data_IF_166075200236
#
_entry.id   IF_166075200236
#
_cell.length_a   1.000
_cell.length_b   1.000
_cell.length_c   1.000
_cell.angle_alpha   90.00
_cell.angle_beta   90.00
_cell.angle_gamma   90.00
#
_symmetry.space_group_name_H-M   'P 1'
#
loop_
_entity.id
_entity.type
_entity.pdbx_description
1 polymer ?
#
# COMPACT_ATOMS: atom_id res chain seq x y z
N UNK A 1 16.61 -32.75 -43.46
CA UNK A 1 15.69 -34.00 -42.46
C UNK A 1 15.49 -33.22 -41.00
N UNK A 2 14.13 -32.48 -40.55
CA UNK A 2 13.70 -32.02 -39.53
C UNK A 2 14.78 -31.83 -38.59
N UNK A 3 15.35 -30.72 -37.80
CA UNK A 3 15.82 -30.01 -36.89
C UNK A 3 14.29 -29.54 -35.67
N UNK A 4 14.53 -30.14 -34.65
CA UNK A 4 13.76 -29.89 -33.73
C UNK A 4 13.50 -28.80 -33.09
N UNK A 5 12.76 -27.57 -33.37
CA UNK A 5 12.37 -26.29 -32.23
C UNK A 5 12.16 -26.22 -30.91
N UNK A 6 12.83 -26.66 -30.07
CA UNK A 6 12.47 -26.60 -28.87
C UNK A 6 11.50 -25.37 -28.26
N UNK A 7 10.30 -25.50 -28.28
CA UNK A 7 9.38 -24.41 -27.68
C UNK A 7 9.81 -24.05 -26.51
N UNK A 8 10.27 -22.70 -26.34
CA UNK A 8 10.47 -22.34 -25.00
C UNK A 8 9.46 -21.93 -24.12
N UNK A 9 8.72 -22.80 -23.24
CA UNK A 9 7.53 -22.45 -22.10
C UNK A 9 7.84 -21.14 -21.53
N UNK A 10 7.51 -20.32 -22.27
CA UNK A 10 6.85 -19.32 -21.21
C UNK A 10 6.20 -19.06 -20.31
N UNK A 11 6.71 -18.67 -19.41
CA UNK A 11 6.10 -18.42 -17.83
C UNK A 11 4.32 -18.15 -18.31
N UNK A 12 3.71 -18.68 -18.10
CA UNK A 12 2.20 -18.40 -17.85
C UNK A 12 1.46 -18.82 -17.00
N UNK A 13 2.31 -19.21 -15.80
CA UNK A 13 1.94 -19.49 -14.47
C UNK A 13 1.66 -18.49 -13.06
N UNK A 14 2.06 -17.33 -13.55
CA UNK A 14 1.87 -16.41 -12.42
C UNK A 14 0.17 -15.75 -12.90
N UNK A 15 0.46 -15.46 -14.03
CA UNK A 15 -0.47 -14.44 -15.21
C UNK A 15 -1.96 -15.12 -14.71
N UNK A 16 -2.31 -16.25 -14.25
CA UNK A 16 -3.34 -16.83 -14.18
C UNK A 16 -3.87 -16.53 -12.91
N UNK A 17 -3.72 -16.00 -11.71
CA UNK A 17 -3.77 -15.58 -10.29
C UNK A 17 -4.12 -14.35 -10.27
N UNK A 18 -3.46 -13.54 -11.29
CA UNK A 18 -3.55 -11.71 -11.15
C UNK A 18 -5.00 -11.59 -12.23
N UNK A 19 -5.52 -12.65 -13.18
CA UNK A 19 -6.50 -12.27 -14.38
C UNK A 19 -7.57 -13.30 -13.25
N UNK A 20 -7.39 -13.37 -12.57
CA UNK A 20 -9.12 -13.85 -11.98
C UNK A 20 -9.33 -13.55 -11.08
N UNK A 21 -10.43 -12.58 -11.44
CA UNK A 21 -11.42 -12.22 -10.18
C UNK A 21 -11.76 -12.84 -8.92
N UNK A 22 -11.76 -13.86 -9.21
CA UNK A 22 -11.80 -15.36 -7.85
C UNK A 22 -10.48 -14.92 -7.43
N UNK A 23 -9.46 -14.59 -7.32
CA UNK A 23 -8.46 -14.87 -7.04
C UNK A 23 -7.71 -12.87 -6.48
N UNK A 24 -8.62 -12.27 -7.12
CA UNK A 24 -8.43 -10.74 -6.67
C UNK A 24 -9.82 -11.17 -5.30
N UNK A 25 -10.81 -11.66 -5.49
CA UNK A 25 -11.57 -11.83 -3.91
C UNK A 25 -10.94 -12.46 -2.68
N UNK A 26 -10.55 -13.58 -3.01
CA UNK A 26 -9.60 -14.00 -2.21
C UNK A 26 -8.63 -13.44 -1.39
N UNK A 27 -8.00 -12.64 -2.25
CA UNK A 27 -6.68 -11.19 -1.77
C UNK A 27 -7.69 -10.57 -0.53
N UNK A 28 -7.52 -10.40 0.55
CA UNK A 28 -7.69 -9.43 1.04
C UNK A 28 -7.40 -7.47 0.43
N UNK A 29 -7.84 -5.84 1.19
CA UNK A 29 -7.17 -5.21 1.09
C UNK A 29 -5.82 -5.03 1.42
N UNK A 30 -5.04 -5.10 0.68
CA UNK A 30 -3.57 -5.07 0.26
C UNK A 30 -2.78 -3.19 0.34
N UNK A 31 -1.52 -3.45 0.47
CA UNK A 31 -1.10 -2.12 -0.19
C UNK A 31 -0.76 -1.42 -1.73
N UNK A 32 -1.60 -2.82 -2.70
CA UNK A 32 -1.77 -2.99 -3.50
C UNK A 32 -3.34 -2.56 -4.51
N UNK A 33 -4.31 -3.50 -3.35
CA UNK A 33 -4.91 -3.77 -4.00
C UNK A 33 -6.52 -3.74 -2.70
N UNK A 34 -7.47 -2.71 -3.18
CA UNK A 34 -8.68 -2.39 -2.49
C UNK A 34 -9.58 -3.29 -2.81
N UNK A 35 -10.16 -4.14 -2.19
CA UNK A 35 -11.28 -4.86 -2.88
C UNK A 35 -12.31 -4.54 -2.15
N UNK A 36 -13.48 -3.41 -2.49
CA UNK A 36 -14.37 -3.26 -2.02
C UNK A 36 -15.65 -3.73 -1.94
N UNK A 37 -15.56 -4.92 -2.41
CA UNK A 37 -16.42 -5.65 -2.91
C UNK A 37 -16.99 -6.81 -1.84
N UNK A 38 -15.46 -7.29 -0.89
CA UNK A 38 -15.62 -8.05 0.25
C UNK A 38 -15.84 -6.65 1.21
N UNK A 39 -15.37 -5.80 1.21
CA UNK A 39 -16.57 -4.72 2.06
C UNK A 39 -17.68 -4.50 2.21
N UNK A 40 -18.22 -4.90 0.48
CA UNK A 40 -19.73 -4.39 0.55
C UNK A 40 -20.59 -5.82 1.06
N UNK A 41 -19.41 -6.60 0.95
CA UNK A 41 -20.60 -8.36 1.73
C UNK A 41 -20.46 -8.10 3.10
N UNK A 42 -19.39 -7.74 3.50
CA UNK A 42 -19.50 -7.76 5.09
C UNK A 42 -20.18 -6.60 6.04
N UNK A 43 -20.35 -5.24 5.18
CA UNK A 43 -20.20 -4.30 5.73
C UNK A 43 -22.08 -3.37 5.22
N UNK A 44 -22.48 -3.93 4.16
CA UNK A 44 -23.26 -3.33 3.34
C UNK A 44 -24.54 -3.12 3.62
N UNK A 45 -25.20 -3.75 5.01
CA UNK A 45 -25.89 -3.59 5.51
C UNK A 45 -26.02 -2.60 7.04
N UNK A 46 -24.85 -2.27 7.35
CA UNK A 46 -24.17 -1.02 8.30
C UNK A 46 -25.02 0.18 8.17
N UNK A 47 -25.57 0.76 8.97
CA UNK A 47 -26.02 2.13 8.84
C UNK A 47 -24.82 3.22 7.95
N UNK A 48 -23.50 3.16 8.85
CA UNK A 48 -22.60 4.02 8.33
C UNK A 48 -22.04 3.19 6.92
N UNK A 49 -22.63 2.96 6.56
CA UNK A 49 -22.29 2.52 4.95
C UNK A 49 -22.97 3.54 3.97
N UNK A 50 -23.89 3.88 4.07
CA UNK A 50 -24.77 4.97 3.36
C UNK A 50 -24.55 6.61 4.27
N UNK A 51 -24.01 6.37 5.73
CA UNK A 51 -23.53 7.84 6.29
C UNK A 51 -22.14 8.00 5.50
N UNK A 52 -21.35 7.08 5.67
CA UNK A 52 -19.81 7.21 5.56
C UNK A 52 -19.22 7.17 4.18
N UNK A 53 -19.50 6.69 3.35
CA UNK A 53 -19.48 5.78 2.11
C UNK A 53 -17.69 6.48 2.00
N UNK A 54 -17.35 5.28 1.00
CA UNK A 54 -16.08 5.89 -0.44
C UNK A 54 -16.21 6.82 -1.11
N UNK A 55 -17.33 6.03 -1.78
CA UNK A 55 -18.23 6.58 -3.26
C UNK A 55 -19.72 6.97 -2.73
N UNK A 56 -20.21 7.79 -3.55
CA UNK A 56 -21.73 8.00 -3.40
C UNK A 56 -22.34 6.64 -3.99
N UNK A 57 -21.64 6.58 -5.24
CA UNK A 57 -22.34 5.48 -5.96
C UNK A 57 -21.71 3.75 -5.52
N UNK A 58 -23.05 3.43 -5.64
CA UNK A 58 -22.83 1.68 -5.11
C UNK A 58 -22.25 0.62 -5.84
N UNK A 59 -22.27 0.56 -7.19
CA UNK A 59 -20.63 0.41 -7.92
C UNK A 59 -19.46 0.20 -7.36
N UNK A 60 -19.35 1.50 -7.51
CA UNK A 60 -17.63 2.10 -7.03
C UNK A 60 -17.81 1.17 -5.42
N UNK A 61 -18.28 1.13 -4.50
CA UNK A 61 -18.39 0.58 -3.72
C UNK A 61 -18.44 -1.03 -3.16
N UNK A 62 -18.86 -1.07 -4.63
CA UNK A 62 -18.89 -2.81 -4.36
C UNK A 62 -17.71 -3.08 -6.41
N UNK A 63 -16.63 -2.29 -6.29
CA UNK A 63 -15.48 -2.85 -7.24
C UNK A 63 -14.12 -3.08 -6.59
N UNK A 64 -13.20 -3.62 -7.36
CA UNK A 64 -11.68 -3.75 -7.05
C UNK A 64 -10.98 -2.32 -7.76
N UNK A 65 -10.22 -1.94 -6.82
CA UNK A 65 -9.08 -0.54 -7.50
C UNK A 65 -8.00 -1.30 -6.77
N UNK A 66 -7.33 -1.32 -8.09
CA UNK A 66 -5.12 -1.65 -7.94
C UNK A 66 -4.77 -1.10 -8.35
N UNK A 67 -3.47 -0.66 -7.93
CA UNK A 67 -2.17 0.09 -8.37
C UNK A 67 -1.78 -1.35 -9.82
N UNK A 68 -2.09 -0.29 -10.39
CA UNK A 68 -1.42 -1.59 -12.15
C UNK A 68 -0.29 -0.84 -12.44
N UNK A 69 0.89 -1.95 -12.48
CA UNK A 69 2.16 -1.74 -13.32
C UNK A 69 1.55 -1.49 -14.57
N UNK A 70 1.81 -0.50 -15.39
CA UNK A 70 1.63 -0.59 -16.95
C UNK A 70 2.49 -1.31 -18.31
N UNK A 71 1.67 -2.05 -18.75
CA UNK A 71 2.08 -2.79 -19.80
C UNK A 71 3.21 -2.02 -20.79
N UNK A 72 3.75 -2.20 -21.75
CA UNK A 72 4.09 -1.51 -22.87
C UNK A 72 2.86 -1.52 -23.55
N UNK A 73 1.97 -2.16 -23.99
CA UNK A 73 0.69 -2.07 -24.54
C UNK A 73 -0.52 -1.79 -23.77
N UNK A 74 -0.12 -1.39 -23.14
CA UNK A 74 -1.27 -0.04 -21.87
C UNK A 74 -0.84 1.41 -22.00
N UNK A 75 0.75 1.93 -22.21
CA UNK A 75 0.75 3.26 -22.22
C UNK A 75 0.81 3.89 -23.20
N UNK A 76 -0.05 3.25 -24.15
CA UNK A 76 -0.57 4.69 -25.13
C UNK A 76 -1.99 4.71 -24.64
N UNK A 77 -2.74 3.89 -24.01
CA UNK A 77 -3.88 4.82 -23.62
C UNK A 77 -4.11 5.72 -22.68
N UNK A 78 -2.59 6.69 -22.27
CA UNK A 78 -2.77 7.76 -21.91
C UNK A 78 -1.97 9.32 -22.73
N UNK A 79 -2.16 10.50 -22.54
CA UNK A 79 -1.84 11.11 -23.17
C UNK A 79 0.06 11.53 -22.61
N UNK A 80 -0.02 11.31 -21.35
CA UNK A 80 1.17 11.75 -20.35
C UNK A 80 1.82 10.21 -20.23
N UNK A 81 3.43 10.02 -20.39
CA UNK A 81 4.18 9.08 -19.73
C UNK A 81 4.24 8.50 -18.73
N UNK A 82 3.18 7.44 -18.33
CA UNK A 82 3.02 6.46 -17.12
C UNK A 82 3.11 5.01 -16.96
N UNK A 83 4.16 4.81 -16.00
CA UNK A 83 4.72 3.51 -15.40
C UNK A 83 3.50 2.71 -15.23
N UNK A 84 2.75 3.17 -13.86
CA UNK A 84 1.86 3.16 -13.03
C UNK A 84 0.06 3.77 -13.16
N UNK A 85 -0.63 3.11 -12.96
CA UNK A 85 -1.86 3.54 -13.08
C UNK A 85 -2.94 3.05 -12.07
N UNK A 86 -3.84 3.57 -11.54
CA UNK A 86 -4.87 3.26 -10.84
C UNK A 86 -6.00 2.64 -11.23
N UNK A 87 -6.38 0.98 -11.66
CA UNK A 87 -7.39 0.23 -12.69
C UNK A 87 -8.99 0.03 -11.23
N UNK A 88 -9.59 0.52 -12.16
CA UNK A 88 -10.75 -0.18 -11.72
C UNK A 88 -11.44 -1.41 -12.04
N UNK A 89 -12.02 -2.12 -11.50
CA UNK A 89 -12.64 -3.59 -12.06
C UNK A 89 -14.00 -3.71 -11.56
N UNK A 90 -14.93 -2.83 -12.08
CA UNK A 90 -16.19 -3.53 -11.67
C UNK A 90 -16.61 -4.74 -12.09
N UNK A 91 -17.18 -5.79 -11.43
CA UNK A 91 -17.33 -7.01 -11.46
C UNK A 91 -19.10 -6.97 -12.67
N UNK A 92 -18.83 -8.02 -13.55
CA UNK A 92 -20.30 -7.93 -14.16
C UNK A 92 -21.32 -8.12 -13.75
N UNK A 93 -21.41 -9.16 -12.55
CA UNK A 93 -22.20 -10.12 -11.63
C UNK A 93 -21.47 -10.28 -10.45
N UNK A 94 -21.73 -9.52 -9.03
CA UNK A 94 -21.01 -9.73 -8.20
C UNK A 94 -21.18 -11.14 -7.24
N UNK A 95 -22.37 -12.15 -7.95
CA UNK A 95 -22.11 -13.21 -6.94
C UNK A 95 -21.63 -14.25 -8.13
N UNK A 96 -20.74 -13.68 -9.42
CA UNK A 96 -20.29 -14.47 -10.13
C UNK A 96 -19.04 -13.86 -11.10
N UNK A 97 -18.02 -13.78 -9.91
CA UNK A 97 -16.65 -13.42 -10.39
C UNK A 97 -16.17 -14.22 -11.81
N UNK A 98 -16.60 -15.14 -11.84
CA UNK A 98 -15.76 -16.05 -13.11
C UNK A 98 -16.48 -15.56 -14.70
N UNK A 99 -17.42 -14.48 -14.77
CA UNK A 99 -18.00 -13.90 -15.65
C UNK A 99 -17.01 -12.58 -16.09
N UNK A 100 -16.08 -12.12 -15.57
CA UNK A 100 -15.16 -10.92 -15.54
C UNK A 100 -16.00 -10.33 -15.10
N UNK A 101 -15.25 -8.85 -15.73
CA UNK A 101 -15.65 -7.29 -15.07
C UNK A 101 -15.17 -6.15 -15.94
N UNK A 102 -15.73 -5.45 -16.36
CA UNK A 102 -15.73 -3.79 -16.55
C UNK A 102 -14.40 -3.77 -16.24
N UNK A 103 -13.14 -2.97 -16.76
CA UNK A 103 -11.51 -2.76 -16.43
C UNK A 103 -11.74 -0.83 -17.03
N UNK A 104 -11.23 -0.19 -16.29
CA UNK A 104 -11.04 1.23 -16.86
C UNK A 104 -9.78 1.25 -16.06
N UNK A 105 -8.36 2.38 -16.29
CA UNK A 105 -7.87 3.39 -15.81
C UNK A 105 -8.14 4.82 -15.43
N UNK A 106 -7.46 5.23 -14.11
CA UNK A 106 -7.91 6.75 -14.07
C UNK A 106 -6.95 7.34 -14.79
N UNK A 107 -7.76 8.23 -15.49
CA UNK A 107 -6.92 8.97 -16.60
C UNK A 107 -6.29 8.73 -17.66
N UNK A 108 -7.08 7.42 -17.80
CA UNK A 108 -6.83 7.36 -19.53
C UNK A 108 -7.62 7.42 -20.79
N UNK A 109 -7.55 7.57 -21.74
CA UNK A 109 -8.67 8.53 -22.86
C UNK A 109 -9.59 7.74 -22.51
N UNK A 110 -10.55 8.61 -22.84
CA UNK A 110 -11.93 8.01 -22.54
C UNK A 110 -12.65 7.73 -21.19
N UNK A 111 -11.66 7.63 -19.73
CA UNK A 111 -12.31 7.11 -19.00
C UNK A 111 -13.30 7.46 -18.40
N UNK A 112 -13.81 8.62 -18.35
CA UNK A 112 -14.98 9.39 -17.91
C UNK A 112 -16.11 8.97 -18.62
N UNK A 113 -16.20 8.45 -19.73
CA UNK A 113 -17.09 7.80 -20.68
C UNK A 113 -17.22 6.29 -20.24
N UNK A 114 -16.57 5.62 -19.76
CA UNK A 114 -16.11 4.08 -19.47
C UNK A 114 -16.58 4.06 -18.15
N UNK A 115 -16.11 4.92 -16.70
CA UNK A 115 -16.83 5.12 -15.62
C UNK A 115 -18.83 5.84 -15.61
N UNK A 116 -19.13 6.46 -16.64
CA UNK A 116 -20.58 6.59 -16.56
C UNK A 116 -20.82 5.39 -17.51
N UNK A 117 -20.68 5.01 -17.83
CA UNK A 117 -20.86 3.41 -18.56
C UNK A 117 -21.35 2.57 -17.15
N UNK A 118 -20.38 2.10 -16.53
CA UNK A 118 -19.94 1.29 -15.74
C UNK A 118 -21.03 1.68 -14.23
N UNK A 119 -21.27 3.04 -14.18
CA UNK A 119 -22.08 3.59 -12.63
C UNK A 119 -23.19 4.31 -13.51
N UNK A 120 -24.19 3.38 -14.40
CA UNK A 120 -25.01 3.86 -14.99
C UNK A 120 -26.37 4.25 -13.51
N UNK A 121 -27.32 5.22 -13.27
CA UNK A 121 -27.92 5.32 -12.71
C UNK A 121 -27.65 6.66 -11.50
N UNK A 122 -26.49 7.11 -11.38
CA UNK A 122 -25.63 8.04 -10.62
C UNK A 122 -26.53 8.96 -11.01
N UNK A 123 -27.01 10.18 -10.19
CA UNK A 123 -27.44 11.49 -10.01
C UNK A 123 -26.01 12.42 -10.47
N UNK A 124 -25.17 12.53 -9.84
CA UNK A 124 -23.88 13.15 -10.35
C UNK A 124 -22.55 12.26 -9.74
N UNK A 125 -21.91 12.22 -10.30
CA UNK A 125 -20.42 11.31 -9.76
C UNK A 125 -18.96 12.48 -9.50
N UNK A 126 -19.61 13.10 -9.24
CA UNK A 126 -18.47 14.69 -8.97
C UNK A 126 -17.67 14.45 -7.72
N UNK A 127 -18.20 13.97 -7.01
CA UNK A 127 -17.50 13.24 -5.71
C UNK A 127 -16.42 12.26 -5.43
N UNK A 128 -17.02 11.37 -6.88
CA UNK A 128 -16.38 10.11 -6.64
C UNK A 128 -15.41 10.41 -7.29
N UNK A 129 -15.06 11.10 -8.86
CA UNK A 129 -14.17 11.43 -9.42
C UNK A 129 -13.29 12.39 -8.70
N UNK A 130 -13.64 12.55 -7.66
CA UNK A 130 -12.66 13.39 -7.07
C UNK A 130 -11.81 12.97 -6.22
N UNK A 131 -12.56 11.66 -5.48
CA UNK A 131 -11.99 10.54 -5.01
C UNK A 131 -11.00 9.13 -5.53
N UNK A 132 -11.58 9.36 -6.69
CA UNK A 132 -11.21 8.25 -7.65
C UNK A 132 -9.45 9.07 -8.17
N UNK A 133 -9.60 10.27 -8.32
CA UNK A 133 -8.23 11.33 -8.51
C UNK A 133 -7.69 11.35 -7.69
N UNK A 134 -7.87 11.26 -6.33
CA UNK A 134 -7.20 11.30 -5.22
C UNK A 134 -6.35 10.01 -4.92
N UNK A 135 -7.22 8.66 -4.94
CA UNK A 135 -6.77 7.54 -4.93
C UNK A 135 -6.10 7.47 -6.73
N UNK A 136 -5.54 7.63 -7.53
CA UNK A 136 -4.77 7.67 -8.75
C UNK A 136 -3.20 8.36 -7.63
N UNK A 137 -3.40 9.21 -7.31
CA UNK A 137 -2.02 9.57 -6.85
C UNK A 137 -1.21 9.12 -6.02
N UNK A 138 -1.72 8.16 -5.29
CA UNK A 138 -1.13 7.23 -3.92
C UNK A 138 -0.35 6.75 -4.72
N UNK A 139 0.98 6.27 -3.93
CA UNK A 139 1.69 4.98 -4.46
C UNK A 139 1.29 3.93 -3.84
N UNK A 140 0.81 3.86 -3.19
CA UNK A 140 -0.11 2.63 -2.40
C UNK A 140 -1.70 2.98 -2.11
N UNK A 141 -2.39 1.84 -2.08
CA UNK A 141 -3.66 1.31 -1.53
C UNK A 141 -3.67 0.92 0.18
N UNK A 142 -2.17 1.02 0.97
CA UNK A 142 -2.59 0.94 2.39
C UNK A 142 -3.40 1.30 3.33
N UNK A 143 -4.30 0.90 3.86
CA UNK A 143 -4.84 1.49 4.86
C UNK A 143 -4.53 2.91 5.35
N UNK A 144 -3.34 3.08 5.96
CA UNK A 144 -3.33 4.33 6.88
C UNK A 144 -2.84 5.47 6.08
N UNK A 145 -2.21 5.24 4.64
CA UNK A 145 -2.02 6.63 3.81
C UNK A 145 -3.13 6.63 3.09
N UNK A 146 -4.17 5.75 2.65
CA UNK A 146 -5.12 5.67 2.15
C UNK A 146 -6.61 6.64 2.96
N UNK A 147 -6.45 6.51 4.24
CA UNK A 147 -7.72 7.07 5.08
C UNK A 147 -6.91 8.60 5.46
N UNK A 148 -5.85 8.78 5.70
CA UNK A 148 -4.85 9.80 5.76
C UNK A 148 -4.85 11.18 5.02
N UNK A 149 -4.80 10.65 3.56
CA UNK A 149 -4.74 11.17 2.49
C UNK A 149 -6.02 11.66 2.10
N UNK A 150 -7.35 10.97 2.18
CA UNK A 150 -9.10 11.33 2.06
C UNK A 150 -9.14 12.22 3.26
N UNK A 151 -8.93 11.89 4.47
CA UNK A 151 -9.09 12.77 5.58
C UNK A 151 -8.84 14.06 5.09
N UNK A 152 -7.33 14.41 4.41
CA UNK A 152 -6.86 15.76 4.27
C UNK A 152 -7.50 16.50 3.55
N UNK A 153 -7.64 15.77 2.48
CA UNK A 153 -8.77 16.51 1.50
C UNK A 153 -10.46 16.75 1.70
N UNK A 154 -11.05 16.30 3.04
CA UNK A 154 -12.16 16.64 3.50
C UNK A 154 -13.01 15.68 2.87
N UNK A 155 -12.47 14.83 3.33
CA UNK A 155 -13.40 13.33 2.70
C UNK A 155 -13.39 12.16 4.09
N UNK A 156 -14.27 12.34 4.94
CA UNK A 156 -14.46 11.45 5.89
C UNK A 156 -15.26 10.42 5.87
N UNK A 157 -14.43 8.83 5.60
CA UNK A 157 -14.80 7.65 5.28
C UNK A 157 -14.96 6.65 6.60
N UNK A 158 -15.80 5.80 6.48
CA UNK A 158 -16.02 5.01 7.64
C UNK A 158 -14.99 3.70 7.74
N UNK A 159 -14.19 3.80 9.17
CA UNK A 159 -12.85 2.98 9.43
C UNK A 159 -12.95 1.49 8.70
N UNK A 160 -14.41 0.91 8.36
CA UNK A 160 -14.05 -0.42 7.84
C UNK A 160 -13.47 -0.14 6.46
N UNK A 161 -13.98 0.86 5.42
CA UNK A 161 -12.78 0.88 4.35
C UNK A 161 -11.24 0.77 4.63
N UNK A 162 -10.78 1.04 5.16
CA UNK A 162 -9.31 0.84 6.08
C UNK A 162 -9.34 0.09 6.63
N UNK A 163 -9.71 -1.08 6.64
CA UNK A 163 -9.18 -2.80 7.08
C UNK A 163 -8.10 -3.30 6.58
N UNK A 164 -6.84 -3.53 7.85
CA UNK A 164 -5.71 -4.57 7.35
C UNK A 164 -6.32 -5.91 6.77
N UNK A 165 -5.78 -6.30 5.93
CA UNK A 165 -5.65 -7.56 4.96
C UNK A 165 -5.99 -8.56 6.50
N UNK A 166 -7.14 -10.22 6.43
CA UNK A 166 -6.49 -11.08 7.71
C UNK A 166 -5.67 -11.46 7.33
N UNK A 167 -4.76 -12.00 6.16
CA UNK A 167 -3.41 -12.57 6.22
C UNK A 167 -2.81 -11.40 6.50
N UNK A 168 -2.28 -9.83 6.52
CA UNK A 168 -1.47 -9.21 6.69
C UNK A 168 -1.70 -8.70 8.35
N UNK A 169 -2.62 -9.09 9.10
CA UNK A 169 -2.90 -9.29 10.68
C UNK A 169 -2.48 -10.14 10.76
N UNK A 170 -2.91 -11.43 10.60
CA UNK A 170 -2.29 -12.64 10.84
C UNK A 170 -0.58 -12.84 11.21
N UNK A 171 -0.06 -12.30 10.13
CA UNK A 171 1.15 -12.17 9.72
C UNK A 171 2.12 -11.34 10.54
N UNK A 172 1.10 -10.12 11.05
CA UNK A 172 1.82 -8.88 11.92
C UNK A 172 1.40 -8.83 12.92
N UNK A 173 0.78 -10.41 13.67
CA UNK A 173 0.02 -10.12 15.19
C UNK A 173 1.86 -10.43 16.04
N UNK A 174 2.40 -12.10 15.61
CA UNK A 174 3.88 -11.93 16.02
C UNK A 174 4.84 -11.03 16.30
N UNK A 175 5.19 -10.18 15.00
CA UNK A 175 5.92 -8.98 15.38
C UNK A 175 5.28 -7.77 16.47
N UNK A 176 4.26 -7.61 15.92
CA UNK A 176 3.12 -6.90 17.00
C UNK A 176 3.68 -6.84 18.66
N UNK A 177 3.03 -8.18 19.03
CA UNK A 177 3.23 -8.59 20.43
C UNK A 177 4.88 -8.77 20.81
N UNK A 178 5.74 -9.12 20.18
CA UNK A 178 7.53 -8.55 20.39
C UNK A 178 7.27 -7.22 20.62
N UNK A 179 6.96 -6.40 19.63
CA UNK A 179 7.55 -5.02 20.08
C UNK A 179 6.57 -4.13 21.06
N UNK A 180 5.35 -4.93 21.53
CA UNK A 180 4.70 -4.29 22.90
C UNK A 180 4.42 -4.70 24.27
N UNK A 181 5.45 -6.02 24.03
CA UNK A 181 5.84 -6.91 25.21
C UNK A 181 6.16 -5.85 26.43
N UNK A 182 7.14 -5.34 25.95
CA UNK A 182 7.75 -4.45 27.43
C UNK A 182 6.36 -3.41 27.82
N UNK A 183 5.73 -3.08 27.51
CA UNK A 183 4.39 -2.06 27.67
C UNK A 183 3.37 -3.59 28.25
N UNK A 184 2.82 -4.20 27.90
CA UNK A 184 1.91 -5.31 28.28
C UNK A 184 2.84 -5.76 29.66
N UNK A 185 3.66 -5.55 29.88
CA UNK A 185 4.27 -6.38 31.22
C UNK A 185 3.96 -5.66 32.08
N UNK A 186 4.60 -4.02 32.29
CA UNK A 186 4.73 -2.73 32.85
C UNK A 186 2.87 -2.60 33.21
N UNK A 187 1.74 -2.84 32.18
CA UNK A 187 0.34 -2.69 32.40
C UNK A 187 -0.07 -3.83 33.36
N UNK A 188 0.67 -4.63 33.33
CA UNK A 188 -0.18 -6.00 34.05
C UNK A 188 0.53 -6.62 35.17
N UNK A 189 1.83 -5.77 35.79
CA UNK A 189 2.69 -6.44 36.52
C UNK A 189 2.34 -7.72 37.46
N UNK A 190 0.67 -7.62 37.90
CA UNK A 190 0.19 -8.78 38.42
C UNK A 190 -0.79 -10.03 38.11
N UNK A 191 -0.60 -9.83 36.96
CA UNK A 191 -1.87 -10.76 36.01
C UNK A 191 -0.88 -11.83 34.67
N UNK A 192 -1.26 -13.33 34.80
CA UNK A 192 -0.15 -14.13 34.45
C UNK A 192 -0.13 -13.61 32.60
N UNK A 193 1.15 -13.46 32.19
CA UNK A 193 1.30 -12.51 31.27
C UNK A 193 1.08 -13.14 29.74
N UNK A 194 0.24 -14.42 29.72
CA UNK A 194 0.72 -14.73 28.18
C UNK A 194 -0.80 -14.64 27.22
N UNK A 195 -1.70 -14.67 28.22
CA UNK A 195 -3.14 -14.36 27.60
C UNK A 195 -3.87 -13.09 27.52
N UNK A 196 -3.02 -12.62 28.51
CA UNK A 196 -3.11 -11.00 28.36
C UNK A 196 -2.59 -9.99 26.67
N UNK A 197 -1.35 -10.57 26.71
CA UNK A 197 -0.57 -10.18 25.56
C UNK A 197 -1.25 -10.26 24.36
N UNK A 198 -2.37 -11.44 23.64
CA UNK A 198 -2.73 -12.04 22.75
C UNK A 198 -4.13 -11.01 22.74
N UNK A 199 -4.20 -10.70 23.59
CA UNK A 199 -6.25 -10.04 23.63
C UNK A 199 -5.72 -8.53 23.75
N UNK A 200 -4.29 -8.12 23.90
CA UNK A 200 -4.18 -6.44 24.17
C UNK A 200 -3.15 -6.59 22.34
N UNK A 201 -2.74 -7.13 21.99
CA UNK A 201 -2.20 -7.39 20.21
C UNK A 201 -4.42 -7.06 19.86
N UNK A 202 -4.79 -8.01 19.99
CA UNK A 202 -6.38 -7.80 18.99
C UNK A 202 -6.30 -6.65 19.27
N UNK A 203 -6.81 -6.33 20.37
CA UNK A 203 -7.44 -4.89 20.80
C UNK A 203 -6.86 -3.68 19.72
N UNK A 204 -5.20 -4.09 19.47
CA UNK A 204 -4.64 -2.88 19.04
C UNK A 204 -4.75 -3.22 17.70
N UNK A 205 -4.73 -4.51 17.37
CA UNK A 205 -4.84 -4.30 15.61
C UNK A 205 -6.55 -4.03 14.70
N UNK A 206 -7.44 -4.47 16.35
CA UNK A 206 -9.04 -4.32 15.91
C UNK A 206 -8.97 -3.06 14.78
N UNK A 207 -9.90 -3.16 14.01
CA UNK A 207 -11.26 -1.89 13.27
C UNK A 207 -11.19 -0.62 13.96
N UNK A 208 -12.30 -1.41 15.13
CA UNK A 208 -12.90 -0.59 16.41
C UNK A 208 -11.69 -0.26 17.63
N UNK A 209 -12.23 0.89 17.91
CA UNK A 209 -11.51 1.43 18.87
C UNK A 209 -12.06 0.33 20.26
N UNK A 210 -11.32 -0.30 20.65
CA UNK A 210 -11.64 -1.62 21.94
C UNK A 210 -11.72 -0.81 23.17
N UNK A 211 -12.16 -1.42 23.91
CA UNK A 211 -12.67 -1.23 25.48
C UNK A 211 -11.46 -1.73 26.09
N UNK A 212 -10.98 -2.49 25.61
CA UNK A 212 -9.66 -3.01 26.77
C UNK A 212 -8.43 -2.51 26.29
N UNK A 213 -8.75 -1.22 25.74
CA UNK A 213 -7.51 -0.16 25.83
C UNK A 213 -8.10 0.92 26.82
N UNK A 214 -8.72 1.39 27.25
CA UNK A 214 -9.20 2.21 28.46
C UNK A 214 -7.87 2.27 29.19
N UNK A 215 -7.28 1.36 29.66
CA UNK A 215 -5.89 1.74 30.52
C UNK A 215 -5.40 2.57 29.93
N UNK A 216 -4.74 2.71 28.77
CA UNK A 216 -3.64 3.45 28.31
C UNK A 216 -4.24 4.60 27.92
N UNK A 217 -5.74 4.81 27.50
CA UNK A 217 -6.06 6.11 27.91
C UNK A 217 -6.05 6.85 28.59
N UNK A 218 -6.61 5.95 30.02
CA UNK A 218 -6.37 6.91 31.17
C UNK A 218 -5.05 7.52 31.41
N UNK A 219 -4.12 6.67 31.29
CA UNK A 219 -2.50 6.93 31.51
C UNK A 219 -2.26 7.94 30.68
N UNK A 220 -2.21 8.26 28.92
CA UNK A 220 -1.69 8.79 28.59
C UNK A 220 -2.88 10.56 28.23
N UNK A 221 -3.82 10.55 29.03
CA UNK A 221 -4.75 11.70 29.49
C UNK A 221 -4.95 11.80 27.72
N UNK A 222 -5.52 11.11 26.94
CA UNK A 222 -6.11 11.35 25.76
C UNK A 222 -7.66 11.51 25.86
N UNK A 223 -8.27 11.97 25.26
CA UNK A 223 -9.73 11.86 25.04
C UNK A 223 -10.28 11.89 24.08
N UNK A 224 -12.01 11.51 23.71
CA UNK A 224 -12.19 11.52 22.55
C UNK A 224 -11.55 11.12 21.14
N UNK A 225 -12.02 11.91 19.85
CA UNK A 225 -10.83 11.96 19.11
C UNK A 225 -9.55 11.40 18.78
N UNK A 226 -8.87 12.77 19.94
CA UNK A 226 -7.44 12.27 20.18
C UNK A 226 -6.93 11.19 20.35
N UNK A 227 -7.65 10.32 21.23
CA UNK A 227 -7.26 8.98 21.75
C UNK A 227 -7.68 7.82 20.89
N UNK A 228 -8.91 7.76 20.13
CA UNK A 228 -9.02 7.16 18.36
C UNK A 228 -8.23 7.23 17.33
N UNK A 229 -7.97 8.64 17.17
CA UNK A 229 -6.69 8.97 16.44
C UNK A 229 -5.27 8.79 16.38
N UNK A 230 -4.95 8.52 17.70
CA UNK A 230 -3.60 8.42 18.38
C UNK A 230 -3.51 7.11 18.05
N UNK A 231 -4.29 5.70 19.27
CA UNK A 231 -4.20 4.29 18.67
C UNK A 231 -4.46 4.04 17.18
N UNK A 232 -5.20 4.74 15.75
CA UNK A 232 -4.69 4.49 14.86
C UNK A 232 -3.70 5.03 14.11
N UNK A 233 -3.16 5.80 15.01
CA UNK A 233 -1.41 6.01 14.13
C UNK A 233 -0.73 5.13 14.66
N UNK A 234 -0.71 4.63 15.90
CA UNK A 234 0.11 3.63 16.70
C UNK A 234 0.05 2.76 15.53
N UNK A 235 -0.88 1.93 15.42
CA UNK A 235 -1.43 0.60 14.50
C UNK A 235 -0.75 1.12 13.59
N UNK A 236 -0.53 2.38 12.64
CA UNK A 236 -0.30 2.29 11.49
C UNK A 236 1.58 2.26 11.35
N UNK A 237 2.16 2.91 12.75
CA UNK A 237 3.69 2.70 12.84
C UNK A 237 4.15 1.53 12.94
N UNK A 238 3.19 0.85 13.98
CA UNK A 238 3.45 -0.47 13.74
C UNK A 238 3.18 -1.44 12.88
N UNK A 239 2.45 -1.00 11.44
CA UNK A 239 2.55 -1.88 10.45
C UNK A 239 3.48 -1.26 9.43
N UNK A 240 3.67 -0.58 9.41
CA UNK A 240 5.11 0.28 8.50
C UNK A 240 6.39 -0.20 9.14
N UNK A 241 6.53 -0.60 10.63
CA UNK A 241 7.47 -1.07 11.10
C UNK A 241 7.75 -2.44 10.35
N UNK A 242 6.71 -3.19 10.52
CA UNK A 242 6.63 -4.64 10.35
C UNK A 242 6.60 -4.94 8.82
N UNK A 243 5.81 -4.11 8.06
CA UNK A 243 6.36 -4.28 6.71
C UNK A 243 7.47 -4.09 6.37
N UNK A 244 8.40 -3.01 6.83
CA UNK A 244 9.46 -2.78 6.74
C UNK A 244 10.77 -4.01 6.36
N UNK A 245 10.48 -5.31 7.53
CA UNK A 245 11.52 -6.05 8.16
C UNK A 245 11.61 -7.40 6.76
N UNK A 246 10.34 -7.14 5.95
CA UNK A 246 10.36 -7.79 4.44
C UNK A 246 11.11 -7.06 3.71
N UNK A 247 10.10 -5.67 3.42
CA UNK A 247 10.41 -4.81 2.41
C UNK A 247 11.94 -4.59 2.01
N UNK A 248 12.95 -4.06 3.43
CA UNK A 248 14.07 -3.88 3.43
C UNK A 248 15.16 -4.59 2.72
N UNK A 249 15.38 -6.00 2.90
CA UNK A 249 16.13 -7.24 2.43
C UNK A 249 15.46 -7.66 0.55
N UNK A 250 14.75 -7.19 0.15
CA UNK A 250 13.86 -7.31 -0.89
C UNK A 250 14.34 -5.97 -1.53
N UNK A 251 14.65 -5.15 -1.28
CA UNK A 251 15.50 -3.49 -2.22
C UNK A 251 16.65 -3.49 -2.11
N UNK A 252 17.14 -4.16 -1.15
CA UNK A 252 18.91 -4.30 -1.21
C UNK A 252 19.11 -5.37 -1.96
N UNK A 253 18.56 -6.14 -2.24
CA UNK A 253 18.54 -7.28 -3.44
C UNK A 253 18.28 -6.69 -4.87
N UNK A 254 17.21 -5.84 -5.02
CA UNK A 254 16.84 -5.19 -6.20
C UNK A 254 18.36 -4.30 -6.17
N UNK A 255 18.75 -3.75 -5.04
CA UNK A 255 19.74 -2.42 -5.97
C UNK A 255 21.06 -2.83 -6.10
N UNK A 256 20.98 -4.61 -5.44
CA UNK A 256 22.19 -4.94 -5.89
C UNK A 256 22.33 -5.78 -7.75
N UNK A 257 20.63 -6.00 -8.00
CA UNK A 257 20.66 -6.52 -9.39
C UNK A 257 20.67 -5.34 -10.11
N UNK A 258 19.98 -4.16 -9.84
CA UNK A 258 20.18 -2.47 -10.83
C UNK A 258 21.33 -2.87 -11.08
N UNK A 259 22.14 -2.59 -10.34
CA UNK A 259 23.74 -2.86 -10.91
C UNK A 259 24.44 -3.88 -11.77
N UNK A 260 23.80 -4.83 -11.84
CA UNK A 260 24.20 -6.04 -12.47
C UNK A 260 22.88 -6.20 -13.72
N UNK A 261 22.08 -5.18 -13.86
CA UNK A 261 21.17 -5.53 -14.68
C UNK A 261 21.95 -5.81 -16.06
N UNK A 262 22.17 -6.42 -16.99
CA UNK A 262 22.67 -6.77 -18.17
C UNK A 262 21.86 -6.20 -19.36
N UNK A 263 22.35 -5.44 -19.82
CA UNK A 263 21.39 -4.12 -21.17
C UNK A 263 21.27 -4.73 -22.52
N UNK A 264 20.94 -5.24 -23.07
CA UNK A 264 20.62 -5.57 -24.84
C UNK A 264 20.48 -4.98 -25.99
N UNK A 265 20.57 -4.89 -26.89
CA UNK A 265 20.55 -4.15 -28.07
C UNK A 265 21.82 -3.25 -28.40
N UNK A 266 21.59 -2.38 -29.50
CA UNK A 266 22.12 -0.83 -30.10
C UNK A 266 22.30 0.47 -28.56
N UNK A 267 23.20 0.76 -28.17
CA UNK A 267 23.04 1.71 -27.54
C UNK A 267 23.99 2.86 -27.78
N UNK A 268 23.91 4.15 -28.12
CA UNK A 268 24.77 5.36 -27.97
C UNK A 268 25.48 5.53 -27.18
N UNK A 269 26.37 6.51 -27.01
CA UNK A 269 27.06 6.74 -26.53
C UNK A 269 26.22 7.94 -25.20
N UNK A 270 25.05 8.42 -25.87
CA UNK A 270 24.20 9.60 -24.51
C UNK A 270 23.55 8.41 -23.61
N UNK A 271 22.83 7.38 -24.22
CA UNK A 271 22.18 6.45 -23.32
C UNK A 271 22.77 5.66 -22.26
N UNK A 272 24.06 5.25 -22.79
CA UNK A 272 24.82 4.45 -21.85
C UNK A 272 25.41 5.37 -20.99
N UNK A 273 25.89 6.51 -21.08
CA UNK A 273 26.22 7.88 -20.09
C UNK A 273 24.52 7.86 -18.91
N UNK A 274 23.70 7.93 -19.78
CA UNK A 274 22.22 8.08 -18.81
C UNK A 274 22.08 6.57 -18.28
N UNK A 275 22.39 5.63 -18.68
CA UNK A 275 22.06 4.36 -18.08
C UNK A 275 22.85 4.15 -16.76
N UNK A 276 24.50 4.29 -16.95
CA UNK A 276 25.18 4.85 -15.60
C UNK A 276 25.08 5.86 -14.65
N UNK A 277 24.73 6.76 -15.04
CA UNK A 277 24.32 8.19 -14.42
C UNK A 277 23.01 7.74 -13.50
N UNK A 278 21.82 7.16 -14.14
CA UNK A 278 20.91 6.69 -13.46
C UNK A 278 21.02 5.18 -12.36
N UNK A 279 22.01 4.63 -12.71
CA UNK A 279 22.58 3.11 -11.50
C UNK A 279 22.98 4.23 -9.94
N UNK A 280 24.03 5.13 -10.24
CA UNK A 280 24.37 5.79 -8.87
C UNK A 280 23.45 6.90 -8.88
N UNK A 281 22.51 7.29 -9.11
CA UNK A 281 21.06 7.97 -8.75
C UNK A 281 19.92 7.08 -7.59
N UNK A 282 19.60 6.65 -8.76
CA UNK A 282 18.85 5.15 -8.00
C UNK A 282 19.19 4.62 -6.59
N UNK A 283 20.66 4.64 -6.29
CA UNK A 283 21.45 4.09 -4.83
C UNK A 283 21.51 4.91 -4.24
N UNK A 284 21.45 6.33 -4.44
CA UNK A 284 21.53 7.05 -3.81
C UNK A 284 20.47 7.63 -3.15
N UNK A 285 19.39 7.55 -4.22
CA UNK A 285 18.29 7.74 -3.56
C UNK A 285 17.32 6.78 -2.54
N UNK A 286 17.33 5.66 -3.35
CA UNK A 286 17.05 4.29 -2.04
C UNK A 286 17.77 4.24 -0.93
N UNK A 287 18.75 4.88 -0.57
CA UNK A 287 19.49 4.90 0.67
C UNK A 287 19.00 6.39 1.26
N UNK A 288 18.88 7.34 0.32
CA UNK A 288 18.58 8.44 1.34
C UNK A 288 16.90 8.01 1.76
N UNK A 289 16.10 7.28 1.08
CA UNK A 289 14.93 7.24 0.98
C UNK A 289 14.63 6.05 2.84
N UNK A 290 15.59 5.18 2.19
CA UNK A 290 15.32 4.02 3.35
C UNK A 290 16.05 5.33 4.87
N UNK A 291 17.13 5.93 5.21
CA UNK A 291 17.64 7.01 6.27
C UNK A 291 16.39 7.77 6.74
N UNK A 292 15.48 8.14 5.39
CA UNK A 292 14.31 8.92 6.17
C UNK A 292 13.18 8.21 6.59
N UNK A 293 13.25 7.20 6.59
CA UNK A 293 12.18 6.49 6.95
C UNK A 293 12.43 5.55 8.46
N UNK A 294 13.87 5.16 8.49
CA UNK A 294 14.22 5.00 9.49
C UNK A 294 14.67 6.08 10.76
N UNK A 295 14.76 7.36 10.30
CA UNK A 295 15.04 8.29 11.05
C UNK A 295 13.42 8.95 11.83
N UNK A 296 12.25 8.84 10.99
CA UNK A 296 10.81 8.39 10.91
C UNK A 296 10.40 7.94 12.11
N UNK A 297 11.08 6.57 12.05
CA UNK A 297 10.72 5.47 12.78
C UNK A 297 11.15 5.41 14.44
N UNK A 298 12.22 6.12 13.73
CA UNK A 298 13.36 6.37 15.54
C UNK A 298 12.44 7.25 16.22
N UNK A 299 11.61 8.20 15.56
CA UNK A 299 10.96 9.18 16.80
C UNK A 299 10.14 8.19 17.61
N UNK A 300 9.71 7.28 16.72
CA UNK A 300 8.11 6.22 17.58
C UNK A 300 9.08 5.58 18.38
N UNK A 301 10.22 4.78 18.15
CA UNK A 301 11.11 4.06 19.16
C UNK A 301 11.74 5.12 20.26
N UNK A 302 12.32 5.97 20.21
CA UNK A 302 12.44 6.57 20.93
C UNK A 302 11.29 7.02 22.23
N UNK A 303 10.29 7.90 21.72
CA UNK A 303 9.03 8.14 22.39
C UNK A 303 8.59 6.96 23.23
N UNK A 304 8.64 5.76 22.54
CA UNK A 304 8.23 4.35 23.04
C UNK A 304 8.93 4.11 24.25
N UNK A 305 10.30 3.89 23.86
CA UNK A 305 11.11 3.69 24.90
C UNK A 305 11.16 4.47 26.39
N UNK A 306 11.04 6.01 25.85
CA UNK A 306 10.49 6.63 27.04
C UNK A 306 9.57 6.62 28.06
N UNK A 307 8.16 5.59 27.39
CA UNK A 307 7.16 5.23 28.24
C UNK A 307 7.60 4.13 28.80
N UNK A 308 8.24 3.38 28.27
CA UNK A 308 8.72 2.04 28.86
C UNK A 308 9.42 1.66 30.11
N UNK A 309 10.79 2.40 29.42
CA UNK A 309 11.87 2.60 30.07
C UNK A 309 11.86 3.77 31.24
N UNK A 310 11.44 4.67 30.95
CA UNK A 310 11.86 6.20 31.38
C UNK A 310 10.54 6.13 32.25
N UNK A 311 9.19 5.34 32.20
CA UNK A 311 7.93 5.84 33.29
C UNK A 311 7.42 7.28 32.68
N UNK A 312 7.67 7.65 31.21
CA UNK A 312 7.40 9.19 31.02
C UNK A 312 6.37 9.30 29.53
N UNK A 313 4.82 8.68 29.97
CA UNK A 313 3.87 8.98 29.31
C UNK A 313 3.94 10.02 28.05
N UNK A 314 4.54 11.16 28.56
CA UNK A 314 4.09 12.35 27.59
C UNK A 314 4.96 12.28 26.31
N UNK A 315 5.85 11.70 26.55
CA UNK A 315 6.81 11.41 25.14
C UNK A 315 5.74 10.74 24.16
N UNK A 316 5.71 9.54 24.70
CA UNK A 316 4.77 8.83 23.73
C UNK A 316 3.19 9.60 23.04
N UNK A 317 2.56 9.91 24.49
CA UNK A 317 1.36 10.88 23.95
C UNK A 317 1.82 12.07 23.01
N UNK A 318 2.79 12.87 23.35
CA UNK A 318 2.78 13.79 21.85
C UNK A 318 2.92 13.08 21.15
N UNK A 319 3.78 12.16 20.85
CA UNK A 319 4.32 11.06 19.74
C UNK A 319 2.97 10.77 18.98
N UNK A 320 2.07 10.12 19.44
CA UNK A 320 0.53 10.17 19.21
C UNK A 320 -0.38 11.12 18.56
N UNK A 321 0.06 12.04 19.10
CA UNK A 321 -0.88 13.59 18.19
C UNK A 321 -0.27 14.05 17.13
N UNK A 322 1.41 14.07 16.74
CA UNK A 322 2.12 14.37 15.66
C UNK A 322 1.98 13.64 14.79
N UNK A 323 1.89 11.84 15.32
CA UNK A 323 2.18 10.96 14.08
C UNK A 323 1.13 10.95 12.63
N UNK A 324 -0.63 11.42 13.24
CA UNK A 324 -1.11 11.66 11.61
C UNK A 324 0.08 12.29 10.75
N UNK A 325 0.69 13.48 11.21
CA UNK A 325 1.78 14.09 10.35
C UNK A 325 2.83 13.56 9.19
N UNK A 326 2.94 12.33 9.93
CA UNK A 326 4.04 12.01 9.70
C UNK A 326 4.16 10.23 9.20
N UNK A 327 2.49 10.30 8.44
CA UNK A 327 2.00 9.13 7.94
C UNK A 327 2.28 9.25 6.45
N UNK A 328 1.66 10.40 5.85
CA UNK A 328 2.03 10.59 4.68
C UNK A 328 3.13 10.30 3.69
N UNK A 329 4.56 11.28 4.51
CA UNK A 329 5.52 10.75 4.33
C UNK A 329 6.33 9.72 4.64
N UNK A 330 5.97 8.94 5.37
CA UNK A 330 6.23 7.59 5.94
C UNK A 330 5.70 6.17 4.74
N UNK A 331 4.21 6.51 4.40
CA UNK A 331 3.75 5.64 3.71
C UNK A 331 3.95 5.89 1.92
N UNK A 332 4.45 7.08 2.04
CA UNK A 332 4.38 7.64 0.53
C UNK A 332 6.00 6.62 0.05
N UNK A 333 6.75 6.83 0.86
CA UNK A 333 8.02 6.06 0.84
C UNK A 333 8.16 4.60 1.03
N UNK A 334 7.48 4.25 1.59
CA UNK A 334 7.27 2.96 1.72
C UNK A 334 6.07 2.06 0.81
N UNK A 335 5.58 2.85 0.24
CA UNK A 335 5.06 2.87 -1.19
C UNK A 335 5.69 2.48 -2.43
N UNK A 336 6.56 3.61 -2.19
CA UNK A 336 7.91 3.42 -3.34
C UNK A 336 8.30 2.76 -3.30
N UNK A 337 9.19 2.14 -2.19
CA UNK A 337 9.83 1.04 -1.93
C UNK A 337 9.62 -0.22 -2.40
N UNK A 338 7.61 -0.73 -1.96
CA UNK A 338 7.43 -1.46 -2.28
C UNK A 338 7.09 -1.71 -3.83
N UNK A 339 6.41 -0.84 -4.60
CA UNK A 339 6.28 -0.77 -5.90
C UNK A 339 7.70 -0.91 -6.49
N UNK A 340 9.35 -0.39 -6.54
CA UNK A 340 10.23 -1.09 -6.84
C UNK A 340 10.21 -2.24 -6.57
N UNK A 341 10.12 -2.89 -5.40
CA UNK A 341 10.85 -4.26 -5.11
C UNK A 341 9.58 -5.39 -5.80
N UNK A 342 7.91 -4.89 -6.05
CA UNK A 342 7.65 -5.78 -6.77
C UNK A 342 7.65 -5.54 -8.15
N UNK A 343 7.89 -4.45 -8.71
CA UNK A 343 8.20 -4.61 -10.05
C UNK A 343 9.18 -5.01 -10.71
N UNK A 344 10.53 -4.96 -9.90
CA UNK A 344 11.81 -6.02 -9.95
C UNK A 344 11.82 -7.37 -9.92
N UNK A 345 10.98 -7.91 -8.81
CA UNK A 345 11.05 -9.39 -8.49
C UNK A 345 10.14 -9.76 -10.16
N UNK A 346 8.82 -9.01 -10.19
CA UNK A 346 7.82 -9.46 -11.45
C UNK A 346 8.64 -9.46 -12.52
N UNK A 347 9.56 -8.63 -12.96
CA UNK A 347 10.41 -8.69 -14.58
C UNK A 347 11.38 -9.32 -14.22
N UNK A 348 12.19 -9.39 -13.42
CA UNK A 348 13.48 -10.07 -13.18
C UNK A 348 13.20 -11.21 -11.55
N UNK A 349 12.43 -12.50 -11.76
CA UNK A 349 12.11 -13.36 -11.31
C UNK A 349 13.63 -13.92 -10.48
N UNK A 350 13.54 -14.30 -9.19
CA UNK A 350 14.73 -15.13 -8.75
C UNK A 350 15.34 -15.83 -9.61
N UNK A 351 16.61 -16.43 -9.57
CA UNK A 351 17.79 -17.67 -10.00
C UNK A 351 17.76 -17.08 -11.32
N UNK A 352 17.61 -15.98 -12.31
CA UNK A 352 17.95 -15.55 -13.33
C UNK A 352 18.75 -14.72 -13.42
N UNK A 353 19.75 -14.25 -14.18
CA UNK A 353 20.39 -12.16 -14.78
C UNK A 353 19.64 -11.69 -14.99
N UNK A 354 19.45 -10.83 -14.16
CA UNK A 354 18.66 -9.72 -14.82
C UNK A 354 19.00 -8.74 -16.35
N UNK A 355 17.81 -8.89 -17.72
CA UNK A 355 18.54 -8.76 -18.60
C UNK A 355 17.03 -7.81 -19.15
N UNK A 356 17.60 -6.84 -19.62
CA UNK A 356 16.77 -5.88 -20.46
C UNK A 356 16.81 -5.19 -21.58
N UNK A 357 16.14 -5.03 -22.91
CA UNK A 357 16.39 -3.91 -23.82
C UNK A 357 16.99 -2.64 -23.41
N UNK A 358 17.50 -1.98 -24.24
CA UNK A 358 17.76 -0.74 -24.10
C UNK A 358 17.14 0.06 -23.64
N UNK A 359 15.97 0.20 -24.42
CA UNK A 359 14.76 1.09 -24.02
C UNK A 359 13.80 0.88 -22.88
N UNK A 360 13.47 -0.57 -22.93
CA UNK A 360 12.81 -0.92 -21.73
C UNK A 360 13.79 -0.57 -20.41
N UNK A 361 15.20 -0.68 -20.54
CA UNK A 361 15.89 -0.49 -19.08
C UNK A 361 15.91 1.09 -18.79
N UNK A 362 15.79 1.71 -19.72
CA UNK A 362 16.10 3.49 -19.82
C UNK A 362 14.50 3.93 -18.93
N UNK A 363 13.30 3.30 -19.24
CA UNK A 363 11.58 3.09 -19.00
C UNK A 363 11.96 3.09 -17.72
N UNK A 364 12.87 1.80 -17.25
CA UNK A 364 12.56 0.85 -15.80
C UNK A 364 12.93 1.91 -15.03
N UNK A 365 14.40 2.53 -15.27
CA UNK A 365 15.16 3.72 -14.46
C UNK A 365 14.67 4.66 -14.22
N UNK A 366 13.83 5.55 -15.20
CA UNK A 366 12.48 7.00 -15.43
C UNK A 366 11.94 6.08 -14.31
N UNK A 367 11.44 5.80 -14.35
CA UNK A 367 9.85 4.89 -13.07
C UNK A 367 10.49 4.91 -11.61
N UNK A 368 11.40 4.38 -11.89
CA UNK A 368 12.09 3.72 -9.82
C UNK A 368 12.61 5.70 -9.45
N UNK A 369 13.30 6.61 -10.68
CA UNK A 369 13.88 7.59 -10.44
C UNK A 369 12.51 8.52 -9.99
N UNK A 370 11.44 8.58 -11.06
CA UNK A 370 9.77 9.21 -10.55
C UNK A 370 9.33 8.97 -9.31
N UNK A 371 9.57 7.38 -9.23
CA UNK A 371 8.73 6.75 -7.68
C UNK A 371 9.74 7.43 -6.39
N UNK A 372 11.17 7.69 -6.49
CA UNK A 372 12.01 7.99 -5.32
C UNK A 372 11.88 9.70 -4.95
N UNK A 373 11.61 10.17 -6.15
CA UNK A 373 11.82 11.74 -6.48
C UNK A 373 11.06 12.85 -6.25
N UNK A 374 9.81 12.54 -6.61
CA UNK A 374 8.16 13.48 -6.10
C UNK A 374 7.78 13.13 -5.00
N UNK A 375 7.66 14.15 -3.85
CA UNK A 375 6.64 14.37 -2.45
C UNK A 375 5.48 14.63 -3.26
N UNK A 376 4.70 14.02 -3.06
CA UNK A 376 2.73 14.42 -3.31
C UNK A 376 3.02 15.77 -2.90
N UNK A 377 2.71 16.32 -4.41
CA UNK A 377 2.22 18.24 -4.05
C UNK A 377 1.06 18.44 -3.02
N UNK A 378 1.03 18.39 -1.66
CA UNK A 378 0.28 18.32 -0.33
C UNK A 378 -0.69 19.82 -0.87
#
# INVERSE_FOLDING_TARGET
MRGKRRAIGLTANADRTSRSLRALERTASTSRVLNLLAVAQKHGERPDWEERPLFRNRVLNACFILKHRLRLDETYLFDDYRTSATKIIVPFERSDLGLGGQSFFIGQRGWMELLREACADSRSLDQDIRILRLLDRLPSLDPFLLREHLRRHGHEVAPFYFAISPADLDAMQGYVAMQIEELIRLAYENAGGGAYTARLVEALLSTDVDERLEPLRVTLMLEGEDFREGVFSWKGFLYYKWMLTTLQPQLQAVMKEIGDLAVSGPRDVEVGLYLDGARRRLKRSIAAQRSHVNATLGIYDAAFASLTRDGNPKAFRNFLLDAPRMFLSLGEKVGAASHIASFWRYRFPHGRPPVAPVDEAVDIFQDFEASLGEPLAI
#
